data_IF_808969585982
#
_entry.id   IF_808969585982
#
_cell.length_a   1.000
_cell.length_b   1.000
_cell.length_c   1.000
_cell.angle_alpha   90.00
_cell.angle_beta   90.00
_cell.angle_gamma   90.00
#
_symmetry.space_group_name_H-M   'P 1'
#
loop_
_entity.id
_entity.type
_entity.pdbx_description
1 polymer ?
#
# COMPACT_ATOMS: atom_id res chain seq x y z
N UNK A 1 0.92 -5.61 1.12
CA UNK A 1 1.96 -5.69 -0.30
C UNK A 1 2.03 -6.64 -1.07
N UNK A 2 1.54 -7.85 -1.64
CA UNK A 2 1.79 -9.29 -1.50
C UNK A 2 2.93 -8.96 -2.49
N UNK A 3 4.02 -9.38 -3.06
CA UNK A 3 4.92 -10.05 -3.74
C UNK A 3 5.29 -8.93 -5.05
N UNK A 4 6.50 -8.05 -4.65
CA UNK A 4 6.61 -7.11 -5.73
C UNK A 4 7.07 -7.65 -7.15
N UNK A 5 7.99 -9.25 -7.03
CA UNK A 5 8.01 -9.93 -7.92
C UNK A 5 7.19 -10.19 -8.83
N UNK A 6 6.73 -9.12 -9.99
CA UNK A 6 5.78 -9.66 -11.20
C UNK A 6 6.75 -9.62 -12.47
N UNK A 7 6.33 -11.11 -13.29
CA UNK A 7 7.37 -10.93 -14.08
C UNK A 7 6.85 -9.71 -15.21
N UNK A 8 7.79 -8.69 -15.66
CA UNK A 8 7.38 -7.86 -16.89
C UNK A 8 7.44 -8.64 -18.32
N UNK A 9 6.25 -8.86 -18.85
CA UNK A 9 6.27 -9.46 -19.98
C UNK A 9 7.48 -9.54 -21.10
N UNK A 10 8.40 -10.35 -21.10
CA UNK A 10 9.37 -10.06 -22.21
C UNK A 10 8.79 -11.06 -23.53
N UNK A 11 9.30 -10.29 -24.31
CA UNK A 11 9.13 -11.40 -25.55
C UNK A 11 10.43 -12.11 -25.16
N UNK A 12 9.97 -13.18 -25.92
CA UNK A 12 10.66 -14.68 -26.06
C UNK A 12 10.50 -15.61 -26.95
N UNK A 13 11.37 -16.05 -27.56
CA UNK A 13 10.61 -17.01 -29.03
C UNK A 13 10.31 -17.73 -28.59
N UNK A 14 8.98 -18.18 -29.13
CA UNK A 14 8.31 -19.34 -29.48
C UNK A 14 8.83 -20.68 -29.14
N UNK A 15 8.67 -21.37 -27.90
CA UNK A 15 9.02 -22.76 -27.57
C UNK A 15 10.19 -22.66 -26.50
N UNK A 16 10.64 -21.46 -26.17
CA UNK A 16 11.68 -20.78 -25.66
C UNK A 16 10.70 -20.63 -23.55
N UNK A 17 11.01 -21.95 -22.92
CA UNK A 17 10.96 -21.71 -21.40
C UNK A 17 11.37 -20.08 -20.71
N UNK A 18 11.21 -19.01 -19.93
CA UNK A 18 12.05 -18.10 -19.46
C UNK A 18 12.75 -18.40 -18.10
N UNK A 19 13.84 -18.79 -18.13
CA UNK A 19 14.31 -19.37 -16.76
C UNK A 19 14.29 -18.08 -16.05
N UNK A 20 13.36 -17.90 -14.97
CA UNK A 20 13.17 -17.02 -14.50
C UNK A 20 14.25 -17.19 -13.19
N UNK A 21 15.31 -16.42 -12.51
CA UNK A 21 16.17 -17.12 -11.33
C UNK A 21 15.27 -17.12 -10.34
N UNK A 22 14.65 -18.34 -9.80
CA UNK A 22 14.30 -18.33 -7.82
C UNK A 22 15.21 -18.52 -7.37
N UNK A 23 15.50 -17.43 -6.85
CA UNK A 23 16.19 -17.53 -5.19
C UNK A 23 15.16 -17.76 -4.25
N UNK A 24 15.44 -18.81 -3.88
CA UNK A 24 15.21 -19.71 -2.95
C UNK A 24 14.15 -19.47 -1.61
N UNK A 25 14.33 -18.10 -1.48
CA UNK A 25 13.62 -17.74 -0.35
C UNK A 25 12.60 -16.58 -0.61
N UNK A 26 11.19 -16.55 -0.44
CA UNK A 26 10.38 -15.80 -0.58
C UNK A 26 10.42 -15.15 0.46
N UNK A 27 11.18 -13.58 -0.07
CA UNK A 27 11.35 -12.67 1.13
C UNK A 27 9.64 -11.86 0.43
N UNK A 28 9.28 -11.48 2.34
CA UNK A 28 7.84 -11.15 1.74
C UNK A 28 7.85 -9.58 2.56
N UNK A 29 7.47 -8.69 2.67
CA UNK A 29 6.71 -7.35 3.23
C UNK A 29 5.17 -6.65 3.15
N UNK A 30 4.11 -6.78 4.31
CA UNK A 30 3.00 -5.90 4.23
C UNK A 30 3.36 -4.40 4.48
N UNK A 31 2.76 -3.97 3.48
CA UNK A 31 2.75 -2.47 3.74
C UNK A 31 1.41 -2.12 3.74
N UNK A 32 0.57 -1.78 4.88
CA UNK A 32 -0.66 -0.81 4.95
C UNK A 32 -0.32 0.72 5.04
N UNK A 33 -1.23 1.42 4.50
CA UNK A 33 -1.32 2.49 4.09
C UNK A 33 -2.55 3.46 3.76
N UNK A 34 -2.19 4.70 4.21
CA UNK A 34 -3.51 5.75 3.97
C UNK A 34 -3.40 7.01 3.17
N UNK A 35 -3.91 7.23 2.02
CA UNK A 35 -3.34 7.90 1.73
C UNK A 35 -5.05 9.32 1.37
N UNK A 36 -4.81 10.74 1.71
CA UNK A 36 -5.73 11.66 1.29
C UNK A 36 -5.62 12.07 -0.43
N UNK A 37 -6.29 11.82 -1.14
CA UNK A 37 -6.04 11.90 -2.54
C UNK A 37 -6.27 13.83 -2.73
N UNK A 38 -6.96 14.38 -1.64
CA UNK A 38 -6.88 16.16 -1.81
C UNK A 38 -5.78 16.72 -1.39
N UNK A 39 -4.70 16.03 -0.54
CA UNK A 39 -3.83 16.53 -0.09
C UNK A 39 -2.64 16.22 -0.27
N UNK A 40 -2.74 14.76 -0.19
CA UNK A 40 -1.75 14.04 -0.84
C UNK A 40 -0.60 13.59 0.09
N UNK A 41 -1.49 13.90 1.78
CA UNK A 41 -0.72 12.93 2.65
C UNK A 41 -1.15 11.72 2.83
N UNK A 42 0.01 10.57 2.90
CA UNK A 42 0.04 9.55 2.92
C UNK A 42 0.87 9.25 4.14
N UNK A 43 0.55 8.34 4.71
CA UNK A 43 0.73 7.21 6.22
C UNK A 43 0.72 5.92 5.83
N UNK A 44 2.16 5.38 6.17
CA UNK A 44 2.09 3.83 5.96
C UNK A 44 3.23 3.27 6.67
N UNK A 45 2.80 1.85 6.69
CA UNK A 45 4.01 1.09 8.45
C UNK A 45 4.06 -0.14 7.45
N UNK A 46 4.99 -0.55 7.66
CA UNK A 46 5.48 -2.22 7.37
C UNK A 46 5.46 -3.30 8.25
N UNK A 47 5.05 -4.38 7.53
CA UNK A 47 4.63 -5.64 8.48
C UNK A 47 5.33 -6.60 7.66
N UNK A 48 5.53 -7.63 8.65
CA UNK A 48 6.06 -9.64 8.22
C UNK A 48 4.32 -9.30 8.13
N UNK A 49 3.75 -9.32 8.58
CA UNK A 49 2.19 -9.99 8.26
C UNK A 49 1.25 -9.49 8.57
N UNK A 50 0.08 -9.42 8.46
CA UNK A 50 -1.12 -8.73 8.41
C UNK A 50 -2.58 -9.60 9.13
N UNK A 51 -2.79 -8.95 10.34
CA UNK A 51 -4.09 -9.52 10.53
C UNK A 51 -4.83 -8.42 11.37
N UNK A 52 -5.98 -8.80 12.26
CA UNK A 52 -6.77 -7.62 12.74
C UNK A 52 -5.84 -7.00 13.72
N UNK A 53 -5.12 -7.44 14.82
CA UNK A 53 -4.04 -7.15 15.27
C UNK A 53 -3.42 -5.69 14.93
N UNK A 54 -2.34 -6.22 13.77
CA UNK A 54 -1.37 -5.46 13.20
C UNK A 54 -1.93 -4.19 12.83
N UNK A 55 -3.54 -4.03 12.40
CA UNK A 55 -4.96 -3.66 11.75
C UNK A 55 -4.71 -2.36 13.02
N UNK A 56 -4.92 -2.78 13.65
CA UNK A 56 -5.24 -2.07 15.10
C UNK A 56 -4.44 -0.90 15.47
N UNK A 57 -2.66 -1.54 15.53
CA UNK A 57 -1.48 -0.96 15.98
C UNK A 57 -1.48 -0.07 14.73
N UNK A 58 -1.53 -0.38 13.69
CA UNK A 58 -1.46 0.60 12.58
C UNK A 58 -2.82 1.87 12.27
N UNK A 59 -4.04 1.49 12.68
CA UNK A 59 -4.77 2.35 13.35
C UNK A 59 -4.65 3.31 14.46
N UNK A 60 -3.97 2.85 15.46
CA UNK A 60 -3.67 3.77 16.70
C UNK A 60 -2.41 4.90 15.82
N UNK A 61 -1.19 3.95 15.18
CA UNK A 61 -0.52 4.82 15.06
C UNK A 61 -0.91 6.47 14.17
N UNK A 62 -1.88 5.57 12.93
CA UNK A 62 -2.53 6.62 12.11
C UNK A 62 -3.34 7.68 12.56
N UNK A 63 -3.93 7.18 13.97
CA UNK A 63 -4.57 8.40 14.91
C UNK A 63 -4.16 9.16 15.53
N UNK A 64 -2.60 8.58 15.54
CA UNK A 64 -1.76 9.78 16.46
C UNK A 64 -1.46 10.92 15.55
N UNK A 65 -0.73 10.54 14.52
CA UNK A 65 -0.08 10.94 13.21
C UNK A 65 -1.39 11.85 12.80
N UNK A 66 -2.96 11.53 12.55
CA UNK A 66 -3.74 12.50 11.78
C UNK A 66 -4.68 12.73 13.02
N UNK A 67 -4.62 13.61 13.78
CA UNK A 67 -5.25 14.10 14.83
C UNK A 67 -6.21 14.52 14.54
N UNK A 68 -7.23 14.20 15.67
CA UNK A 68 -9.38 15.41 15.56
C UNK A 68 -8.70 16.48 15.23
N UNK A 69 -9.61 17.01 14.24
CA UNK A 69 -9.91 18.54 13.96
C UNK A 69 -11.41 19.08 14.20
N UNK A 70 -11.89 19.97 15.24
CA UNK A 70 -13.13 20.39 15.23
C UNK A 70 -13.80 20.35 14.15
N UNK A 71 -15.26 20.03 13.64
CA UNK A 71 -16.15 20.14 12.72
C UNK A 71 -15.78 19.21 11.76
N UNK A 72 -14.45 18.81 11.52
CA UNK A 72 -13.92 17.55 10.53
C UNK A 72 -14.49 16.37 10.51
N UNK A 73 -15.08 15.53 9.90
CA UNK A 73 -15.56 14.20 9.39
C UNK A 73 -14.19 13.89 8.67
N UNK A 74 -13.86 12.55 9.55
CA UNK A 74 -12.19 11.69 8.64
C UNK A 74 -12.70 10.33 8.19
N UNK A 75 -13.34 10.19 6.43
CA UNK A 75 -13.52 8.98 6.39
C UNK A 75 -12.59 8.25 6.17
N UNK A 76 -12.34 6.89 6.72
CA UNK A 76 -11.27 5.85 6.33
C UNK A 76 -11.98 5.14 5.24
N UNK A 77 -11.75 5.50 3.97
CA UNK A 77 -12.25 4.29 2.87
C UNK A 77 -11.36 2.91 2.88
N UNK A 78 -12.13 1.89 2.80
CA UNK A 78 -11.39 0.82 3.10
C UNK A 78 -11.77 -0.28 2.13
N UNK A 79 -11.47 -1.34 1.38
CA UNK A 79 -11.61 -2.39 0.81
C UNK A 79 -12.07 -3.64 2.25
N UNK A 80 -12.85 -4.96 1.40
CA UNK A 80 -13.50 -5.87 2.04
C UNK A 80 -12.34 -7.13 2.83
N UNK A 81 -11.42 -6.85 2.88
CA UNK A 81 -10.86 -7.45 3.91
C UNK A 81 -10.93 -7.93 5.32
N UNK A 82 -11.28 -9.45 5.31
CA UNK A 82 -12.06 -9.76 6.91
C UNK A 82 -11.26 -9.38 7.84
N UNK A 83 -10.05 -8.79 8.20
CA UNK A 83 -9.26 -8.23 9.37
C UNK A 83 -9.87 -6.68 9.43
N UNK A 84 -10.57 -5.75 8.33
CA UNK A 84 -10.93 -5.10 8.42
C UNK A 84 -12.17 -4.87 9.34
N UNK A 85 -13.38 -5.99 8.96
CA UNK A 85 -14.14 -6.51 9.66
C UNK A 85 -14.55 -6.64 11.10
N UNK A 86 -13.41 -6.64 12.04
CA UNK A 86 -13.85 -7.35 13.29
C UNK A 86 -13.88 -6.59 13.89
N UNK A 87 -15.36 -6.43 14.91
CA UNK A 87 -15.88 -5.66 15.33
C UNK A 87 -15.45 -5.19 16.75
N UNK A 88 -14.34 -6.19 17.12
CA UNK A 88 -13.56 -5.21 18.64
C UNK A 88 -12.34 -4.16 18.03
N UNK A 89 -12.30 -3.78 16.68
CA UNK A 89 -11.85 -2.64 16.19
C UNK A 89 -12.10 -1.20 16.80
N UNK A 90 -10.62 -0.64 17.24
CA UNK A 90 -11.17 0.68 17.97
C UNK A 90 -10.70 1.95 16.25
N UNK A 91 -11.93 2.63 16.27
CA UNK A 91 -11.41 3.26 14.73
C UNK A 91 -11.22 4.50 15.23
N UNK A 92 -11.42 4.94 16.40
CA UNK A 92 -10.77 6.52 17.08
C UNK A 92 -12.05 7.14 16.53
N UNK A 93 -11.03 8.42 15.81
CA UNK A 93 -11.64 9.75 14.96
C UNK A 93 -12.07 9.55 13.82
N UNK A 94 -11.87 8.34 13.64
CA UNK A 94 -12.19 7.58 11.74
C UNK A 94 -13.58 7.21 11.52
N UNK A 95 -14.47 7.38 10.34
CA UNK A 95 -15.41 6.64 10.26
C UNK A 95 -15.44 5.55 9.20
N UNK A 96 -15.07 4.53 9.10
CA UNK A 96 -14.50 3.54 8.57
C UNK A 96 -16.12 3.03 7.55
N UNK A 97 -15.32 3.59 5.73
CA UNK A 97 -16.31 3.23 4.80
C UNK A 97 -15.72 1.99 4.05
N UNK A 98 -16.57 0.73 3.74
CA UNK A 98 -16.39 -0.17 3.20
C UNK A 98 -16.47 0.27 1.63
N UNK A 99 -15.72 0.17 0.81
CA UNK A 99 -16.09 -0.21 -0.72
C UNK A 99 -16.79 -1.52 -1.06
N UNK A 100 -17.63 -1.09 -2.29
CA UNK A 100 -18.08 -2.72 -2.57
C UNK A 100 -17.10 -3.69 -2.98
N UNK A 101 -17.56 -5.36 -3.49
CA UNK A 101 -17.28 -6.12 -3.72
C UNK A 101 -16.53 -5.67 -5.01
N UNK A 102 -15.28 -6.54 -5.17
CA UNK A 102 -14.09 -5.84 -6.36
C UNK A 102 -14.14 -4.50 -6.87
N UNK A 103 -14.24 -3.74 -6.57
CA UNK A 103 -14.13 -2.40 -6.52
C UNK A 103 -12.83 -1.49 -6.26
N UNK A 104 -11.26 -1.84 -6.86
CA UNK A 104 -10.22 -1.55 -6.12
C UNK A 104 -9.82 -0.12 -7.08
N UNK A 105 -11.08 0.13 -8.36
CA UNK A 105 -10.75 1.34 -9.06
C UNK A 105 -11.33 2.61 -8.13
N UNK A 106 -12.12 2.47 -6.92
CA UNK A 106 -12.78 3.32 -6.29
C UNK A 106 -11.54 3.38 -4.85
N UNK A 107 -10.74 2.76 -5.27
CA UNK A 107 -10.01 2.97 -3.69
C UNK A 107 -8.77 3.93 -4.33
N UNK A 108 -8.71 4.99 -4.02
CA UNK A 108 -7.07 6.15 -4.81
C UNK A 108 -5.68 5.16 -4.01
N UNK A 109 -5.78 4.77 -3.23
CA UNK A 109 -4.08 4.41 -2.79
C UNK A 109 -3.65 3.14 -3.84
N UNK A 110 -4.48 2.32 -4.81
CA UNK A 110 -4.40 1.56 -5.47
C UNK A 110 -3.43 1.97 -6.58
N UNK A 111 -3.93 3.10 -6.89
CA UNK A 111 -3.14 4.25 -7.95
C UNK A 111 -2.07 4.32 -7.55
N UNK A 112 -1.80 4.48 -5.96
CA UNK A 112 -0.26 5.27 -5.78
C UNK A 112 0.50 3.48 -5.51
N UNK A 113 -0.10 2.52 -5.36
CA UNK A 113 0.81 1.34 -5.38
C UNK A 113 1.19 0.84 -6.71
N UNK A 114 0.42 0.58 -7.40
CA UNK A 114 1.18 0.36 -8.71
C UNK A 114 2.22 1.45 -9.33
N UNK A 115 2.04 2.94 -9.16
CA UNK A 115 2.84 3.41 -9.29
C UNK A 115 3.98 3.51 -8.60
N UNK A 116 3.90 3.19 -7.19
CA UNK A 116 5.58 3.10 -6.45
C UNK A 116 5.62 1.45 -7.09
N UNK A 117 4.95 0.29 -7.17
CA UNK A 117 5.56 -0.94 -8.36
C UNK A 117 6.53 -0.50 -9.28
N UNK A 118 5.53 0.45 -10.28
CA UNK A 118 6.53 0.81 -11.40
C UNK A 118 7.92 1.60 -11.23
N UNK A 119 7.60 2.16 -9.99
CA UNK A 119 9.02 3.36 -10.38
C UNK A 119 10.07 2.59 -9.58
N UNK A 120 9.54 1.69 -8.49
CA UNK A 120 10.58 1.03 -7.57
C UNK A 120 11.10 -0.53 -7.91
N UNK A 121 10.29 -1.28 -8.54
CA UNK A 121 10.51 -2.66 -8.52
C UNK A 121 10.17 -3.29 -9.62
N UNK A 122 10.01 -2.35 -10.93
CA UNK A 122 9.93 -2.99 -11.88
C UNK A 122 11.50 -3.51 -12.44
N UNK A 123 11.49 -4.87 -12.92
CA UNK A 123 12.79 -5.51 -12.85
C UNK A 123 13.33 -5.57 -11.75
N UNK A 124 12.98 -5.14 -10.65
CA UNK A 124 13.91 -4.91 -9.25
C UNK A 124 14.03 -6.72 -8.87
N UNK A 125 14.71 -7.63 -8.17
CA UNK A 125 14.88 -8.22 -6.97
C UNK A 125 15.33 -8.64 -6.14
N UNK A 126 14.98 -8.83 -4.81
CA UNK A 126 15.40 -8.29 -3.38
C UNK A 126 16.62 -9.59 -3.22
N UNK A 127 17.49 -9.28 -3.19
CA UNK A 127 18.67 -10.12 -2.47
C UNK A 127 18.87 -10.77 -1.34
N UNK A 128 18.30 -9.91 0.01
CA UNK A 128 17.66 -9.73 1.05
C UNK A 128 16.53 -9.10 1.67
N UNK A 129 16.06 -9.23 3.02
CA UNK A 129 15.24 -9.18 3.39
C UNK A 129 15.32 -7.52 3.68
N UNK A 130 16.96 -7.23 3.95
CA UNK A 130 17.44 -5.62 4.50
C UNK A 130 16.91 -4.96 3.37
N UNK A 131 17.57 -5.62 2.21
CA UNK A 131 17.27 -4.67 0.67
C UNK A 131 15.95 -4.76 0.29
N UNK A 132 15.36 -5.14 0.57
CA UNK A 132 13.51 -5.08 0.18
C UNK A 132 13.17 -4.07 1.05
N UNK A 133 13.97 -3.70 2.45
CA UNK A 133 13.03 -2.82 3.50
C UNK A 133 13.69 -1.82 3.10
N UNK A 134 14.47 -1.80 2.63
CA UNK A 134 15.65 -0.27 2.40
C UNK A 134 14.73 0.13 1.26
N UNK A 135 14.59 -0.48 -0.03
CA UNK A 135 14.19 -0.01 -0.86
C UNK A 135 12.41 0.54 -0.94
N UNK A 136 12.07 -0.42 -0.10
CA UNK A 136 10.51 -0.04 0.52
C UNK A 136 10.24 0.79 1.16
N UNK A 137 11.37 1.83 2.09
CA UNK A 137 11.54 3.01 2.83
C UNK A 137 11.76 3.97 2.06
N UNK A 138 12.89 3.83 1.18
CA UNK A 138 13.16 4.73 -0.02
C UNK A 138 11.45 4.92 -1.02
N UNK A 139 10.93 4.09 -1.77
CA UNK A 139 9.69 4.28 -2.02
C UNK A 139 8.79 5.08 -1.36
N UNK A 140 8.39 4.87 0.20
CA UNK A 140 7.24 4.97 0.74
C UNK A 140 7.40 6.60 1.25
N UNK A 141 8.87 7.10 1.38
CA UNK A 141 9.49 8.43 1.99
C UNK A 141 9.45 8.83 0.65
N UNK A 142 9.23 8.60 -0.53
CA UNK A 142 9.52 9.77 -1.78
C UNK A 142 8.16 10.08 -1.93
N UNK A 143 6.75 9.50 -1.88
CA UNK A 143 5.79 9.83 -1.83
C UNK A 143 5.17 11.02 -0.32
N UNK A 144 5.59 10.36 0.45
CA UNK A 144 5.42 11.39 1.97
C UNK A 144 5.85 12.31 1.97
N UNK A 145 7.86 12.75 1.11
CA UNK A 145 8.29 13.85 1.13
C UNK A 145 7.56 14.69 -0.11
N UNK A 146 6.99 13.83 -1.37
CA UNK A 146 6.21 14.71 -2.15
C UNK A 146 4.64 14.52 -2.41
N UNK A 147 4.14 15.37 -1.34
CA UNK A 147 2.41 15.10 -1.16
C UNK A 147 1.43 15.72 -2.66
N UNK A 148 2.10 16.81 -3.25
CA UNK A 148 1.26 17.03 -4.32
C UNK A 148 1.82 16.34 -5.99
N UNK A 149 2.99 15.26 -5.96
CA UNK A 149 3.07 14.13 -6.91
C UNK A 149 1.90 13.28 -6.35
N UNK A 150 1.77 12.68 -5.30
CA UNK A 150 1.44 12.12 -4.53
C UNK A 150 -0.30 12.21 -4.90
N UNK A 151 -0.51 13.42 -4.32
CA UNK A 151 -2.56 13.87 -4.68
C UNK A 151 -2.62 13.51 -6.55
N UNK A 152 -1.75 14.05 -6.83
CA UNK A 152 -1.79 13.88 -8.46
C UNK A 152 -2.04 12.45 -8.86
N UNK A 153 -1.52 11.22 -8.50
CA UNK A 153 -1.36 10.24 -8.51
C UNK A 153 -3.18 9.83 -8.07
N UNK A 154 -3.27 10.05 -6.82
CA UNK A 154 -4.58 9.78 -6.16
C UNK A 154 -5.33 10.02 -6.75
N UNK A 155 -5.75 11.62 -7.47
CA UNK A 155 -7.03 12.36 -7.35
C UNK A 155 -8.12 11.46 -8.54
N UNK A 156 -9.21 11.38 -8.64
CA UNK A 156 -10.21 11.20 -9.74
C UNK A 156 -9.99 12.06 -10.73
N UNK A 157 -9.50 11.45 -12.02
CA UNK A 157 -9.57 12.48 -13.06
C UNK A 157 -10.84 12.13 -13.56
N UNK A 158 -11.39 13.64 -13.39
CA UNK A 158 -13.00 14.06 -13.97
C UNK A 158 -12.70 13.32 -15.55
#
# INVERSE_FOLDING_TARGET
MENVARSTSRWVQPGSKPKVPHLGKHIRRNVVGAVCPQSGEFFSLIFDGVDSAVFQCWLDELAQSVPPKPGVRRLLVLDNASWHKVKTLQWHHFEPLFLPPYSPDFNPIERLWLRLKADYFTGWIARTGEDLMERLCNALNHFIDHPSKTASICSFRQ
#
